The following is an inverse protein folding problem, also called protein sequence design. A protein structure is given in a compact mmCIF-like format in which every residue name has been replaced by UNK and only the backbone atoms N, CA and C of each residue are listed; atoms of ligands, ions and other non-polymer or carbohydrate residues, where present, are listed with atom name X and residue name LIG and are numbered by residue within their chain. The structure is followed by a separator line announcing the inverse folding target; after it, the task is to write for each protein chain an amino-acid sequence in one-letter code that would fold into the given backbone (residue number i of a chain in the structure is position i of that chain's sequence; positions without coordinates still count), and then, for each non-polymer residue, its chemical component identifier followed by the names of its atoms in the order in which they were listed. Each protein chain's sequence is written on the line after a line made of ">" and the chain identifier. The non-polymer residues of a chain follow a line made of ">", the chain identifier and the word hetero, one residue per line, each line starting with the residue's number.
data_IF_613175004105
#
_entry.id   IF_613175004105
#
_cell.length_a   1.000
_cell.length_b   1.000
_cell.length_c   1.000
_cell.angle_alpha   90.00
_cell.angle_beta   90.00
_cell.angle_gamma   90.00
#
_symmetry.space_group_name_H-M   'P 1'
#
loop_
_entity.id
_entity.type
_entity.pdbx_description
1 polymer ?
#
# COMPACT_ATOMS: atom_id res chain seq x y z
N UNK A 1 -23.85 47.97 -22.42
CA UNK A 1 -23.62 47.06 -23.41
C UNK A 1 -22.69 47.46 -24.33
N UNK A 2 -21.78 46.83 -23.92
CA UNK A 2 -20.75 45.72 -23.00
C UNK A 2 -19.64 46.21 -21.84
N UNK A 3 -18.99 45.94 -21.28
CA UNK A 3 -17.81 45.79 -20.76
C UNK A 3 -16.84 45.10 -20.81
N UNK A 4 -15.93 45.15 -21.34
CA UNK A 4 -14.37 43.82 -21.51
C UNK A 4 -13.93 43.24 -20.31
N UNK A 5 -13.88 41.99 -20.34
CA UNK A 5 -13.30 41.48 -18.91
C UNK A 5 -12.06 40.96 -19.52
N UNK A 6 -11.15 41.21 -19.14
CA UNK A 6 -9.36 41.00 -19.94
C UNK A 6 -9.14 39.65 -19.12
N UNK A 7 -7.74 38.69 -19.42
CA UNK A 7 -7.87 37.42 -18.94
C UNK A 7 -6.44 38.00 -18.13
N UNK A 8 -6.52 37.40 -16.82
CA UNK A 8 -5.45 37.46 -15.45
C UNK A 8 -4.59 36.53 -15.81
N UNK A 9 -3.41 36.79 -16.30
CA UNK A 9 -2.12 36.05 -16.13
C UNK A 9 -1.68 35.44 -15.17
N UNK A 10 -1.93 34.34 -15.03
CA UNK A 10 -1.22 33.72 -13.80
C UNK A 10 0.63 34.12 -13.60
N UNK A 11 0.41 34.80 -12.82
CA UNK A 11 2.04 35.26 -12.66
C UNK A 11 2.18 34.23 -11.01
N UNK A 12 3.37 33.35 -11.28
CA UNK A 12 4.12 32.60 -10.11
C UNK A 12 5.40 33.62 -9.54
N UNK A 13 4.65 34.36 -8.55
CA UNK A 13 5.74 34.98 -7.94
C UNK A 13 6.18 33.96 -6.96
N UNK A 14 7.43 33.40 -7.51
CA UNK A 14 8.08 32.98 -6.38
C UNK A 14 8.94 33.32 -5.25
N UNK A 15 7.98 33.58 -4.25
CA UNK A 15 8.84 34.37 -3.11
C UNK A 15 9.71 32.84 -2.44
N UNK A 16 11.06 33.49 -2.62
CA UNK A 16 12.63 33.19 -1.77
C UNK A 16 12.19 32.35 -0.97
N UNK A 17 12.49 30.98 -1.31
CA UNK A 17 12.91 29.75 -0.51
C UNK A 17 14.18 30.31 0.43
N UNK A 18 14.33 30.32 1.85
CA UNK A 18 15.41 30.56 2.27
C UNK A 18 16.13 29.02 2.91
N UNK A 19 17.11 28.54 1.80
CA UNK A 19 17.40 27.50 2.26
C UNK A 19 18.27 27.38 4.24
N UNK A 20 17.64 26.94 4.63
CA UNK A 20 18.48 27.04 6.18
C UNK A 20 19.40 25.44 6.18
N UNK A 21 20.40 25.58 5.55
CA UNK A 21 21.77 24.76 5.32
C UNK A 21 22.21 24.06 6.83
N UNK A 22 21.46 22.82 7.10
CA UNK A 22 22.34 21.66 7.71
C UNK A 22 23.70 21.70 7.10
N UNK A 23 24.37 21.88 7.33
CA UNK A 23 25.81 21.32 6.97
C UNK A 23 26.10 19.98 7.96
N UNK A 24 25.66 18.83 7.11
CA UNK A 24 26.24 17.57 7.50
C UNK A 24 27.54 17.21 6.79
N UNK A 25 28.74 17.61 7.73
CA UNK A 25 30.05 16.71 6.72
C UNK A 25 30.19 15.23 7.50
N UNK A 26 29.99 14.28 6.63
CA UNK A 26 30.35 13.04 6.82
C UNK A 26 31.63 12.59 5.76
N UNK A 27 32.65 12.38 6.73
CA UNK A 27 34.36 12.51 6.40
C UNK A 27 34.05 10.48 6.10
N UNK A 28 34.48 9.93 5.72
CA UNK A 28 35.29 8.69 5.24
C UNK A 28 34.98 7.45 6.11
N UNK A 29 34.33 6.90 5.02
CA UNK A 29 34.08 5.02 6.23
C UNK A 29 34.45 4.22 4.75
N UNK A 30 35.56 4.42 4.28
CA UNK A 30 35.76 2.79 3.22
C UNK A 30 37.09 1.74 4.05
N UNK A 31 36.04 1.55 5.54
CA UNK A 31 37.00 0.31 5.95
C UNK A 31 35.95 -0.79 5.99
N UNK A 32 36.01 -2.01 5.42
CA UNK A 32 35.39 -3.46 6.34
C UNK A 32 34.27 -4.07 5.29
N UNK A 33 35.07 -4.26 3.86
CA UNK A 33 34.70 -5.52 3.36
C UNK A 33 36.08 -6.18 3.87
N UNK A 34 35.26 -7.48 4.68
CA UNK A 34 35.69 -8.73 4.53
C UNK A 34 34.77 -9.95 4.51
N UNK A 35 34.77 -11.01 3.77
CA UNK A 35 33.90 -12.17 4.10
C UNK A 35 34.46 -12.98 4.69
N UNK A 36 33.54 -13.76 5.75
CA UNK A 36 33.92 -14.37 7.23
C UNK A 36 33.95 -15.78 6.28
N UNK A 37 35.04 -16.61 6.14
CA UNK A 37 34.85 -17.89 6.17
C UNK A 37 35.50 -18.54 7.13
N UNK A 38 34.76 -19.62 7.79
CA UNK A 38 35.02 -20.39 8.66
C UNK A 38 33.98 -20.83 9.22
N UNK A 39 33.80 -22.35 9.43
CA UNK A 39 34.96 -23.89 9.50
C UNK A 39 33.56 -24.59 9.59
N UNK A 40 34.23 -25.97 8.11
CA UNK A 40 33.81 -27.37 8.61
C UNK A 40 33.68 -27.84 10.35
N UNK A 41 32.79 -28.37 11.22
CA UNK A 41 32.84 -29.07 11.87
C UNK A 41 32.67 -30.33 12.42
N UNK A 42 33.14 -31.40 11.64
CA UNK A 42 33.33 -32.66 11.67
C UNK A 42 33.03 -33.69 12.87
N UNK A 43 31.82 -34.31 13.65
CA UNK A 43 31.41 -35.11 14.84
C UNK A 43 31.24 -36.29 14.32
N UNK A 44 31.51 -37.19 13.98
CA UNK A 44 31.28 -38.82 14.06
C UNK A 44 31.06 -39.90 15.13
N UNK A 45 29.90 -40.73 14.46
CA UNK A 45 29.02 -42.30 15.09
C UNK A 45 29.17 -42.19 16.69
N UNK A 46 27.88 -42.80 16.64
CA UNK A 46 28.02 -44.12 17.25
C UNK A 46 26.63 -44.84 17.31
N UNK A 47 26.17 -45.89 16.21
CA UNK A 47 25.07 -46.84 16.04
C UNK A 47 24.39 -47.31 17.02
N UNK A 48 23.50 -47.29 17.75
CA UNK A 48 22.82 -48.87 18.01
C UNK A 48 21.41 -49.17 17.38
N UNK A 49 20.75 -50.71 16.78
CA UNK A 49 19.37 -50.78 16.13
C UNK A 49 18.85 -51.96 17.23
N UNK A 50 17.48 -51.38 16.25
CA UNK A 50 16.64 -52.68 16.42
C UNK A 50 14.84 -52.00 16.20
N UNK A 51 14.18 -52.17 15.37
CA UNK A 51 13.15 -52.95 14.73
C UNK A 51 12.52 -53.45 15.47
N UNK A 52 10.93 -53.45 15.29
CA UNK A 52 10.21 -53.52 14.21
C UNK A 52 8.87 -53.60 14.14
N UNK A 53 7.96 -53.07 13.60
CA UNK A 53 6.55 -53.54 12.94
C UNK A 53 5.16 -52.45 11.91
N UNK A 54 5.11 -53.61 11.54
CA UNK A 54 4.70 -53.21 9.90
C UNK A 54 3.16 -52.73 10.46
N UNK A 55 1.95 -52.02 9.98
CA UNK A 55 1.03 -51.99 9.53
C UNK A 55 0.12 -50.50 8.64
N UNK A 56 0.62 -50.72 7.64
CA UNK A 56 -0.22 -50.12 6.49
C UNK A 56 -1.64 -49.32 6.69
N UNK A 57 -2.13 -48.27 6.98
CA UNK A 57 -2.95 -47.45 6.68
C UNK A 57 -2.78 -46.24 5.34
N UNK A 58 -3.34 -46.38 4.60
CA UNK A 58 -3.86 -45.14 3.49
C UNK A 58 -3.43 -44.17 3.21
N UNK A 59 -2.32 -43.63 2.59
CA UNK A 59 -2.63 -42.57 1.39
C UNK A 59 -3.84 -42.46 1.20
N UNK A 60 -4.25 -41.53 1.92
CA UNK A 60 -5.19 -40.37 1.15
C UNK A 60 -4.92 -39.21 0.74
N UNK A 61 -4.32 -38.84 -0.51
CA UNK A 61 -3.62 -38.22 -1.19
C UNK A 61 -5.18 -36.90 -1.33
N UNK A 62 -6.17 -36.32 -0.69
CA UNK A 62 -6.85 -35.31 -0.56
C UNK A 62 -5.18 -34.31 -1.70
N UNK A 63 -5.90 -34.51 -2.63
CA UNK A 63 -6.14 -32.89 -3.50
C UNK A 63 -6.20 -32.30 -2.65
N UNK A 64 -5.09 -31.66 -2.22
CA UNK A 64 -5.61 -30.18 -1.48
C UNK A 64 -6.34 -29.37 -2.78
N UNK A 65 -7.12 -28.43 -3.06
CA UNK A 65 -7.62 -27.31 -3.44
C UNK A 65 -6.90 -26.40 -2.95
N UNK A 66 -5.79 -25.93 -3.62
CA UNK A 66 -4.99 -25.17 -2.89
C UNK A 66 -6.20 -23.57 -3.65
N UNK A 67 -6.43 -23.30 -2.77
CA UNK A 67 -6.89 -22.14 -1.70
C UNK A 67 -6.39 -21.20 -2.61
N UNK A 68 -6.46 -20.29 -3.78
CA UNK A 68 -5.65 -19.61 -3.97
C UNK A 68 -5.54 -18.08 -2.44
N UNK A 69 -4.09 -18.30 -2.14
CA UNK A 69 -3.61 -16.97 -1.13
C UNK A 69 -4.29 -15.99 -1.17
N UNK A 70 -4.71 -15.78 -0.19
CA UNK A 70 -5.65 -14.70 -0.37
C UNK A 70 -4.99 -13.46 -0.22
N UNK A 71 -4.39 -13.00 -1.46
CA UNK A 71 -3.78 -12.10 -1.92
C UNK A 71 -4.15 -10.64 -1.32
N UNK A 72 -3.11 -10.23 -0.84
CA UNK A 72 -2.90 -9.08 -0.02
C UNK A 72 -3.03 -8.15 -1.07
N UNK A 73 -4.00 -7.00 -0.86
CA UNK A 73 -4.39 -5.95 -2.01
C UNK A 73 -4.93 -4.67 -0.87
N UNK A 74 -4.24 -3.23 -1.73
CA UNK A 74 -4.53 -2.18 -0.91
C UNK A 74 -6.06 -1.42 -2.08
N UNK A 75 -7.01 -1.09 -2.09
CA UNK A 75 -7.74 -0.46 -3.06
C UNK A 75 -7.68 0.88 -2.00
N UNK A 76 -7.24 1.57 -3.45
CA UNK A 76 -7.38 3.24 -3.44
C UNK A 76 -8.44 3.78 -4.45
N UNK A 77 -9.41 4.60 -4.43
CA UNK A 77 -10.24 5.39 -4.07
C UNK A 77 -10.48 6.70 -4.63
N UNK A 78 -10.32 6.86 -5.81
CA UNK A 78 -10.55 8.32 -6.58
C UNK A 78 -11.88 9.01 -6.29
N UNK A 79 -12.03 10.35 -6.83
CA UNK A 79 -13.62 11.00 -7.08
C UNK A 79 -13.44 10.94 -8.45
N UNK A 80 -14.33 10.79 -9.14
CA UNK A 80 -14.43 10.91 -10.93
C UNK A 80 -14.54 12.67 -10.50
N UNK A 81 -15.44 13.22 -10.32
CA UNK A 81 -15.33 14.95 -10.35
C UNK A 81 -14.10 15.12 -10.43
N UNK A 82 -13.28 15.18 -9.50
CA UNK A 82 -12.19 15.61 -9.56
C UNK A 82 -10.95 15.39 -10.69
N UNK A 83 -11.05 14.07 -11.19
CA UNK A 83 -10.72 13.54 -12.83
C UNK A 83 -10.84 14.16 -13.28
N UNK A 84 -12.27 15.05 -14.12
CA UNK A 84 -12.85 15.49 -14.75
C UNK A 84 -12.46 16.77 -14.91
N UNK A 85 -11.87 17.39 -13.65
CA UNK A 85 -11.62 18.86 -13.42
C UNK A 85 -9.94 19.01 -12.88
N UNK A 86 -9.43 18.32 -12.37
CA UNK A 86 -8.15 18.77 -12.00
C UNK A 86 -7.01 17.69 -13.03
N UNK A 87 -5.86 18.22 -12.89
CA UNK A 87 -4.97 18.28 -14.02
C UNK A 87 -4.24 16.47 -13.11
N UNK A 88 -4.61 15.66 -14.10
CA UNK A 88 -4.42 13.88 -13.92
C UNK A 88 -3.26 14.34 -13.01
N UNK A 89 -1.65 14.67 -12.97
CA UNK A 89 -0.57 15.08 -11.95
C UNK A 89 -1.24 14.83 -10.63
N UNK A 90 -1.89 15.85 -10.20
CA UNK A 90 -2.65 15.92 -9.29
C UNK A 90 -3.26 15.16 -8.51
N UNK A 91 -4.11 14.63 -9.54
CA UNK A 91 -5.48 13.37 -8.60
C UNK A 91 -4.32 12.41 -8.89
N UNK A 92 -3.35 11.73 -8.95
CA UNK A 92 -2.04 10.65 -9.09
C UNK A 92 -1.61 10.75 -7.67
N UNK A 93 -0.95 12.31 -7.44
CA UNK A 93 -0.63 13.03 -6.36
C UNK A 93 -1.53 12.43 -4.98
N UNK A 94 -2.78 12.73 -5.07
CA UNK A 94 -3.64 12.47 -4.22
C UNK A 94 -3.68 10.97 -3.64
N UNK A 95 -3.69 10.20 -4.50
CA UNK A 95 -3.93 8.83 -4.99
C UNK A 95 -2.05 8.08 -3.89
N UNK A 96 -1.17 9.18 -4.39
CA UNK A 96 -0.31 8.45 -3.76
C UNK A 96 -0.08 8.57 -2.01
N UNK A 97 -0.51 10.27 -1.67
CA UNK A 97 -0.49 11.14 -0.12
C UNK A 97 -1.55 9.80 0.67
N UNK A 98 -2.76 9.45 0.11
CA UNK A 98 -3.65 8.48 0.23
C UNK A 98 -2.71 6.92 0.96
N UNK A 99 -2.55 6.78 0.20
CA UNK A 99 -2.03 4.88 0.09
C UNK A 99 -0.60 4.74 0.91
N UNK A 100 0.29 5.68 0.18
CA UNK A 100 1.15 5.84 1.69
C UNK A 100 1.29 6.16 3.65
N UNK A 101 0.29 7.01 3.43
CA UNK A 101 -0.56 7.39 4.89
C UNK A 101 -1.36 6.25 5.57
N UNK A 102 -2.13 5.48 4.52
CA UNK A 102 -2.47 4.15 5.11
C UNK A 102 -1.20 2.83 5.53
N UNK A 103 -0.59 3.38 4.59
CA UNK A 103 1.07 1.82 5.45
C UNK A 103 1.11 2.40 6.28
N UNK A 104 1.53 4.13 6.11
CA UNK A 104 2.68 4.26 7.32
C UNK A 104 1.79 4.34 8.95
N UNK A 105 0.38 4.51 8.71
CA UNK A 105 -0.39 4.60 9.87
C UNK A 105 -0.62 3.02 10.57
N UNK A 106 -0.39 2.26 9.54
CA UNK A 106 -0.16 0.62 9.87
C UNK A 106 0.90 -0.20 9.88
N UNK A 107 2.01 0.05 9.60
CA UNK A 107 3.07 -0.33 9.55
C UNK A 107 3.62 -1.36 10.01
N UNK A 108 3.24 -1.70 11.32
CA UNK A 108 3.20 -2.77 12.89
C UNK A 108 2.21 -3.36 12.01
N UNK A 109 1.09 -3.50 11.03
CA UNK A 109 -0.10 -4.46 11.16
C UNK A 109 0.76 -5.81 10.39
N UNK A 110 0.20 -6.98 11.16
CA UNK A 110 0.44 -8.30 10.09
C UNK A 110 0.87 -8.03 8.31
N UNK A 111 -0.95 -8.01 8.09
CA UNK A 111 -0.68 -8.01 6.57
C UNK A 111 -0.27 -6.66 6.08
N UNK A 112 0.26 -5.73 6.57
CA UNK A 112 0.59 -4.63 6.06
C UNK A 112 2.86 -4.85 6.10
N UNK A 113 3.13 -5.88 6.50
CA UNK A 113 4.67 -6.30 6.79
C UNK A 113 4.45 -6.66 5.88
N UNK A 114 3.51 -7.84 5.79
CA UNK A 114 3.80 -8.83 4.58
C UNK A 114 3.84 -8.26 3.37
N UNK A 115 2.73 -7.39 2.97
CA UNK A 115 2.64 -6.41 1.58
C UNK A 115 3.53 -5.77 1.43
N UNK A 116 4.88 -5.15 2.54
CA UNK A 116 5.68 -4.50 2.36
C UNK A 116 7.10 -5.37 2.83
N UNK A 117 7.17 -6.71 2.90
CA UNK A 117 7.78 -6.98 3.03
C UNK A 117 8.92 -7.54 1.14
N UNK A 118 10.42 -7.83 1.78
CA UNK A 118 11.53 -7.81 0.47
C UNK A 118 10.88 -9.07 -0.59
N UNK A 119 10.34 -9.63 -0.19
CA UNK A 119 10.06 -11.03 -1.00
C UNK A 119 8.60 -10.64 -2.09
N UNK A 120 7.64 -9.46 -1.30
CA UNK A 120 6.30 -8.90 -1.77
C UNK A 120 6.65 -7.26 -2.47
N UNK A 121 7.43 -6.84 -2.28
CA UNK A 121 7.69 -5.66 -2.09
C UNK A 121 7.51 -5.15 -3.87
N UNK A 122 8.22 -5.82 -4.48
CA UNK A 122 8.14 -5.88 -5.69
C UNK A 122 6.65 -6.26 -6.39
N UNK A 123 5.26 -6.81 -5.49
CA UNK A 123 4.82 -7.82 -6.03
C UNK A 123 3.53 -7.09 -5.59
N UNK A 124 3.69 -5.58 -4.90
CA UNK A 124 2.52 -5.47 -3.98
C UNK A 124 1.21 -5.05 -5.37
N UNK A 125 -0.04 -5.51 -4.88
CA UNK A 125 -1.42 -5.42 -5.62
C UNK A 125 -1.76 -4.61 -5.05
N UNK A 126 -2.32 -3.36 -6.01
CA UNK A 126 -3.00 -2.48 -5.97
C UNK A 126 -4.27 -2.16 -6.59
N UNK A 127 -5.52 -1.83 -6.19
CA UNK A 127 -7.07 -1.73 -7.45
C UNK A 127 -7.23 -0.70 -6.77
N UNK A 128 -7.14 0.15 -8.31
CA UNK A 128 -7.75 1.70 -8.19
C UNK A 128 -9.16 1.72 -8.57
N UNK A 129 -10.13 2.54 -8.33
CA UNK A 129 -11.09 2.44 -8.13
C UNK A 129 -11.97 3.90 -8.02
N UNK A 130 -13.02 4.16 -8.64
CA UNK A 130 -13.78 5.26 -8.52
C UNK A 130 -15.06 5.56 -8.11
N UNK A 131 -15.58 6.62 -6.98
CA UNK A 131 -17.06 6.78 -7.04
C UNK A 131 -17.24 8.10 -7.76
N UNK A 132 -18.09 8.65 -7.61
CA UNK A 132 -18.96 9.73 -8.61
C UNK A 132 -18.91 10.91 -8.21
N UNK A 133 -18.29 11.12 -6.18
CA UNK A 133 -17.77 12.25 -5.36
C UNK A 133 -17.97 12.06 -4.27
N UNK A 134 -17.75 13.65 -3.84
CA UNK A 134 -17.47 13.63 -2.02
C UNK A 134 -18.78 12.87 -1.47
N UNK A 135 -20.20 12.93 -1.89
CA UNK A 135 -21.13 12.25 -1.01
C UNK A 135 -20.71 10.63 -1.05
N UNK A 136 -20.45 9.98 -2.47
CA UNK A 136 -19.99 8.73 -2.26
C UNK A 136 -18.80 8.45 -1.61
N UNK A 137 -18.01 8.99 -1.25
CA UNK A 137 -16.39 8.97 -0.83
C UNK A 137 -16.76 8.71 0.60
N UNK A 138 -17.37 10.02 1.31
CA UNK A 138 -17.86 10.12 2.50
C UNK A 138 -18.70 8.78 3.08
N UNK A 139 -19.71 8.59 2.22
CA UNK A 139 -20.48 7.42 2.64
C UNK A 139 -19.59 5.81 2.46
N UNK A 140 -18.67 5.71 1.77
CA UNK A 140 -17.75 4.63 1.79
C UNK A 140 -16.70 4.69 3.00
N UNK A 141 -16.41 5.75 3.27
CA UNK A 141 -15.59 5.75 4.37
C UNK A 141 -15.98 5.80 5.89
N UNK A 142 -17.51 5.87 5.96
CA UNK A 142 -18.46 5.44 7.23
C UNK A 142 -18.96 4.50 7.43
N UNK A 143 -19.07 3.58 5.92
CA UNK A 143 -19.27 2.28 6.28
C UNK A 143 -18.00 1.19 6.03
N UNK A 144 -16.69 1.73 6.02
CA UNK A 144 -15.47 0.99 6.17
C UNK A 144 -15.16 1.57 7.86
N UNK A 145 -15.65 2.25 8.55
CA UNK A 145 -15.22 2.48 9.76
C UNK A 145 -16.33 1.53 10.37
N UNK A 146 -17.65 2.04 10.21
CA UNK A 146 -18.96 0.86 10.74
C UNK A 146 -18.17 -0.40 10.89
N UNK A 147 -17.72 -1.35 9.76
CA UNK A 147 -17.03 -1.98 9.66
C UNK A 147 -15.73 -2.58 10.13
N UNK A 148 -14.90 -1.69 10.99
CA UNK A 148 -13.58 -1.69 11.43
C UNK A 148 -12.84 -2.01 10.63
N UNK A 149 -12.55 -1.95 8.82
CA UNK A 149 -12.07 -1.64 8.04
C UNK A 149 -10.79 -0.19 7.93
N UNK A 150 -9.95 -0.09 8.84
CA UNK A 150 -8.88 0.73 8.82
C UNK A 150 -8.28 1.31 7.43
N UNK A 151 -8.50 2.49 7.18
CA UNK A 151 -8.43 3.20 5.95
C UNK A 151 -8.08 4.92 6.12
N UNK A 152 -7.16 5.55 4.86
CA UNK A 152 -7.07 6.96 5.52
C UNK A 152 -8.21 7.60 3.77
N UNK A 153 -8.68 8.57 4.90
CA UNK A 153 -9.39 9.64 4.16
C UNK A 153 -8.51 10.34 4.10
N UNK A 154 -8.14 10.69 2.35
CA UNK A 154 -6.85 11.87 1.98
C UNK A 154 -7.76 13.03 1.96
N UNK A 155 -7.40 14.23 3.48
CA UNK A 155 -8.12 15.26 2.87
C UNK A 155 -7.08 16.76 1.81
N UNK A 156 -7.30 17.35 1.50
CA UNK A 156 -6.58 18.12 0.35
C UNK A 156 -6.89 19.91 1.05
N UNK A 157 -5.79 20.22 1.42
CA UNK A 157 -5.68 22.40 1.74
C UNK A 157 -5.04 22.56 1.13
N UNK A 158 -5.71 23.83 1.34
CA UNK A 158 -6.33 24.27 2.36
C UNK A 158 -7.96 24.07 2.18
N UNK A 159 -8.37 23.69 1.12
CA UNK A 159 -9.62 23.91 0.81
C UNK A 159 -10.56 23.00 1.48
N UNK A 160 -9.93 21.95 2.42
CA UNK A 160 -10.58 20.64 3.82
C UNK A 160 -11.47 20.18 2.69
N UNK A 161 -10.82 19.31 1.44
CA UNK A 161 -12.36 18.72 0.80
C UNK A 161 -11.23 16.91 0.74
N UNK A 162 -12.35 16.18 0.79
CA UNK A 162 -11.93 14.52 0.92
C UNK A 162 -11.63 14.38 -0.71
N UNK A 163 -11.02 13.73 -1.31
CA UNK A 163 -10.04 13.70 -2.48
C UNK A 163 -9.68 12.14 -2.58
N UNK A 164 -9.72 12.01 -1.77
CA UNK A 164 -9.15 9.84 -2.25
C UNK A 164 -9.10 9.51 -0.77
N UNK A 165 -9.60 8.21 -0.87
CA UNK A 165 -9.36 6.66 -0.16
C UNK A 165 -8.46 5.92 0.21
N UNK A 166 -7.68 5.65 1.00
CA UNK A 166 -6.94 4.49 0.56
C UNK A 166 -7.27 3.42 1.95
N UNK A 167 -7.11 2.40 1.73
CA UNK A 167 -7.23 1.19 2.70
C UNK A 167 -5.75 0.85 2.96
N UNK A 168 -5.61 0.67 4.55
CA UNK A 168 -4.01 -0.25 4.54
C UNK A 168 -4.60 -1.80 3.43
N UNK A 169 -2.83 -2.49 3.82
CA UNK A 169 -3.35 -3.70 2.59
C UNK A 169 -3.90 -4.43 3.93
N UNK A 170 -5.25 -5.26 3.24
CA UNK A 170 -5.85 -6.31 3.84
C UNK A 170 -5.93 -7.64 2.89
N UNK A 171 -6.21 -9.07 3.03
CA UNK A 171 -6.64 -9.89 2.51
C UNK A 171 -7.85 -9.87 1.35
N UNK A 172 -7.69 -9.68 0.01
CA UNK A 172 -9.05 -9.37 -0.87
C UNK A 172 -10.37 -9.99 -0.50
N UNK A 173 -10.52 -11.15 0.03
CA UNK A 173 -11.62 -11.89 0.69
C UNK A 173 -12.40 -11.00 1.61
N UNK A 174 -11.47 -10.10 2.53
CA UNK A 174 -12.12 -9.34 3.59
C UNK A 174 -12.69 -7.93 3.05
N UNK A 175 -12.08 -7.31 1.84
CA UNK A 175 -12.38 -6.03 1.29
C UNK A 175 -13.73 -6.47 0.02
N UNK A 176 -13.99 -7.47 -0.47
CA UNK A 176 -14.53 -7.80 -1.68
C UNK A 176 -16.06 -7.24 -1.45
N UNK A 177 -16.49 -7.47 -0.32
CA UNK A 177 -18.14 -7.08 -0.35
C UNK A 177 -18.23 -5.44 -0.36
N UNK A 178 -17.50 -4.52 -0.11
CA UNK A 178 -17.84 -3.07 -0.10
C UNK A 178 -16.77 -2.71 -1.05
N UNK A 179 -16.06 -2.94 -1.95
CA UNK A 179 -15.71 -2.87 -3.19
C UNK A 179 -15.97 -3.21 -4.87
N UNK A 180 -17.31 -4.22 -4.40
CA UNK A 180 -17.66 -4.83 -5.73
C UNK A 180 -18.61 -3.78 -6.36
N UNK A 181 -19.40 -2.98 -6.24
CA UNK A 181 -19.98 -2.29 -6.81
C UNK A 181 -19.43 -0.85 -7.12
N UNK A 182 -18.37 -0.89 -6.98
CA UNK A 182 -17.39 0.19 -7.69
C UNK A 182 -16.63 -0.05 -8.89
N UNK A 183 -16.61 1.21 -9.52
CA UNK A 183 -16.19 1.12 -11.25
C UNK A 183 -14.71 0.97 -10.59
N UNK A 184 -13.41 0.42 -11.57
CA UNK A 184 -12.45 0.39 -12.37
C UNK A 184 -12.28 1.84 -12.57
N UNK A 185 -11.06 2.50 -11.94
CA UNK A 185 -10.66 3.94 -12.46
C UNK A 185 -10.27 4.17 -13.74
N UNK A 186 -10.60 4.93 -14.89
CA UNK A 186 -10.19 4.43 -16.05
C UNK A 186 -10.04 6.19 -16.86
#
# INVERSE_FOLDING_TARGET
>A
MPTLISPCRFSLSFTHFRAYGYKTRVSDLTSLLQPRTTRLGTNSMSQSSSESDAANSKNGEARGEIQPEDVLVQYVVLRRDLIDTWPMGSVVTQGCHASVSAIWENKDDPHTLQYCSPENIDFMHKVTLEVKGEAQMLNLSEKLTAAGIVHKLWIEQPENIPTCLATRPYPKSALTLFFKKLKLCK
#
